data_IF_298841580128
#
_entry.id   IF_298841580128
#
_cell.length_a   1.000
_cell.length_b   1.000
_cell.length_c   1.000
_cell.angle_alpha   90.00
_cell.angle_beta   90.00
_cell.angle_gamma   90.00
#
_symmetry.space_group_name_H-M   'P 1'
#
loop_
_entity.id
_entity.type
_entity.pdbx_description
1 polymer ?
#
# COMPACT_ATOMS: atom_id res chain seq x y z
N UNK A 1 -5.54 -9.69 23.14
CA UNK A 1 -6.20 -8.07 23.17
C UNK A 1 -6.82 -7.47 21.82
N UNK A 2 -7.86 -7.29 22.46
CA UNK A 2 -9.25 -6.49 20.87
C UNK A 2 -8.44 -5.86 20.03
N UNK A 3 -8.19 -6.07 19.00
CA UNK A 3 -7.79 -5.24 17.19
C UNK A 3 -8.61 -4.30 17.52
N UNK A 4 -7.95 -2.91 17.46
CA UNK A 4 -8.67 -1.76 16.99
C UNK A 4 -9.06 -2.30 15.31
N UNK A 5 -10.54 -2.12 15.11
CA UNK A 5 -11.10 -2.85 13.87
C UNK A 5 -10.32 -0.76 13.31
N UNK A 6 -9.47 -0.95 12.53
CA UNK A 6 -9.38 0.40 12.23
C UNK A 6 -10.12 0.15 11.01
N UNK A 7 -10.78 1.51 11.04
CA UNK A 7 -11.74 2.03 9.99
C UNK A 7 -10.96 2.93 8.89
N UNK A 8 -10.60 1.80 7.80
CA UNK A 8 -9.84 2.82 6.80
C UNK A 8 -10.90 3.62 5.86
N UNK A 9 -11.91 3.56 6.14
CA UNK A 9 -12.94 4.58 5.61
C UNK A 9 -13.05 5.56 6.04
N UNK A 10 -12.68 5.73 7.47
CA UNK A 10 -12.74 6.89 8.54
C UNK A 10 -11.38 7.72 8.75
N UNK A 11 -9.85 6.91 8.39
CA UNK A 11 -9.32 7.22 8.28
C UNK A 11 -8.34 8.43 7.26
N UNK A 12 -8.95 7.56 5.78
CA UNK A 12 -9.16 8.37 4.55
C UNK A 12 -10.08 9.54 4.86
N UNK A 13 -11.36 9.53 5.24
CA UNK A 13 -11.53 11.11 5.06
C UNK A 13 -11.12 12.01 6.44
N UNK A 14 -10.76 11.58 7.23
CA UNK A 14 -9.15 12.52 8.01
C UNK A 14 -8.52 12.86 7.84
N UNK A 15 -7.51 11.75 6.51
CA UNK A 15 -6.11 11.85 6.03
C UNK A 15 -6.71 13.40 5.21
N UNK A 16 -7.84 12.94 4.27
CA UNK A 16 -8.15 14.29 3.24
C UNK A 16 -8.25 15.47 3.57
N UNK A 17 -8.98 15.71 4.90
CA UNK A 17 -9.46 16.73 5.44
C UNK A 17 -7.75 16.94 5.69
N UNK A 18 -6.96 16.76 6.22
CA UNK A 18 -5.79 17.29 6.83
C UNK A 18 -4.93 17.58 5.58
N UNK A 19 -4.83 16.88 4.39
CA UNK A 19 -3.96 17.27 3.48
C UNK A 19 -4.18 18.20 2.30
N UNK A 20 -5.68 18.49 2.66
CA UNK A 20 -6.37 19.71 1.73
C UNK A 20 -5.97 20.92 2.10
N UNK A 21 -6.01 20.84 3.92
CA UNK A 21 -5.59 22.71 4.51
C UNK A 21 -4.03 23.11 4.09
N UNK A 22 -3.35 22.68 3.35
CA UNK A 22 -1.97 23.56 2.82
C UNK A 22 -2.41 24.04 1.70
N UNK A 23 -3.51 23.26 1.02
CA UNK A 23 -4.39 24.17 -0.29
C UNK A 23 -5.30 25.39 0.17
N UNK A 24 -5.58 25.70 0.72
CA UNK A 24 -6.42 26.36 1.75
C UNK A 24 -8.60 26.07 1.63
N UNK A 25 -8.19 24.59 1.04
CA UNK A 25 -9.48 23.83 1.12
C UNK A 25 -10.09 23.45 2.24
N UNK A 26 -11.73 23.90 2.18
CA UNK A 26 -11.86 23.87 3.72
C UNK A 26 -12.96 22.37 3.31
N UNK A 27 -12.71 21.06 3.93
CA UNK A 27 -13.62 20.12 3.55
C UNK A 27 -14.36 19.46 4.69
N UNK A 28 -15.82 19.65 5.09
CA UNK A 28 -16.64 19.80 6.29
C UNK A 28 -16.26 17.89 6.35
N UNK A 29 -16.35 17.54 7.42
CA UNK A 29 -16.29 16.06 8.30
C UNK A 29 -17.31 15.13 6.93
N UNK A 30 -18.71 15.33 7.13
CA UNK A 30 -19.68 15.07 6.16
C UNK A 30 -19.53 15.05 4.98
N UNK A 31 -19.01 15.99 4.30
CA UNK A 31 -18.20 15.75 2.64
C UNK A 31 -17.17 15.02 2.28
N UNK A 32 -16.44 14.67 3.54
CA UNK A 32 -15.16 14.28 3.41
C UNK A 32 -15.37 12.81 3.43
N UNK A 33 -16.37 12.35 4.09
CA UNK A 33 -17.30 11.09 4.05
C UNK A 33 -17.66 10.55 2.83
N UNK A 34 -18.56 11.44 2.08
CA UNK A 34 -19.43 11.53 1.11
C UNK A 34 -18.65 10.95 -0.02
N UNK A 35 -17.30 11.91 0.07
CA UNK A 35 -16.27 11.81 -0.95
C UNK A 35 -15.29 10.41 -1.49
N UNK A 36 -15.42 10.06 0.22
CA UNK A 36 -14.67 8.35 0.47
C UNK A 36 -15.78 7.68 -0.56
N UNK A 37 -16.80 7.58 -0.21
CA UNK A 37 -18.17 6.52 -0.70
C UNK A 37 -18.32 6.85 -1.89
N UNK A 38 -17.92 8.13 -2.86
CA UNK A 38 -18.14 7.99 -3.97
C UNK A 38 -17.00 7.61 -4.59
N UNK A 39 -15.48 7.59 -4.28
CA UNK A 39 -14.65 7.02 -4.84
C UNK A 39 -14.75 5.79 -4.74
N UNK A 40 -15.36 5.15 -4.21
CA UNK A 40 -15.56 3.16 -4.13
C UNK A 40 -17.09 3.21 -4.37
N UNK A 41 -17.59 4.50 -5.33
CA UNK A 41 -18.37 4.14 -6.18
C UNK A 41 -20.00 3.86 -5.57
N UNK A 42 -20.08 4.40 -4.79
CA UNK A 42 -21.28 4.62 -3.11
C UNK A 42 -21.92 6.06 -3.54
N UNK A 43 -22.96 5.99 -4.07
CA UNK A 43 -23.93 7.32 -3.64
C UNK A 43 -24.23 7.98 -2.47
N UNK A 44 -23.69 7.68 -1.46
CA UNK A 44 -23.60 8.29 0.19
C UNK A 44 -22.84 6.97 0.99
N UNK A 45 -22.09 7.90 2.24
CA UNK A 45 -21.74 6.79 2.84
C UNK A 45 -23.13 5.99 3.91
N UNK A 46 -24.05 6.23 4.20
CA UNK A 46 -25.26 5.06 4.59
C UNK A 46 -25.37 4.36 3.26
N UNK A 47 -25.20 4.38 2.14
CA UNK A 47 -25.48 3.39 1.13
C UNK A 47 -24.46 2.32 1.00
N UNK A 48 -23.20 2.93 1.33
CA UNK A 48 -21.95 2.44 1.03
C UNK A 48 -22.23 1.41 2.85
N UNK A 49 -22.49 1.52 3.53
CA UNK A 49 -22.27 1.06 4.83
C UNK A 49 -23.71 0.03 4.97
N UNK A 50 -24.68 0.02 4.71
CA UNK A 50 -25.54 -0.67 4.25
C UNK A 50 -25.74 -1.73 3.23
N UNK A 51 -24.76 -1.68 2.56
CA UNK A 51 -24.16 -3.09 1.78
C UNK A 51 -23.60 -4.12 2.13
N UNK A 52 -24.32 -5.11 2.03
CA UNK A 52 -23.67 -6.73 3.19
C UNK A 52 -22.67 -7.01 2.28
N UNK A 53 -22.06 -6.62 0.78
CA UNK A 53 -20.83 -6.60 0.11
C UNK A 53 -20.21 -5.82 0.01
N UNK A 54 -20.34 -4.79 0.53
CA UNK A 54 -19.35 -4.06 0.98
C UNK A 54 -17.95 -3.96 0.92
N UNK A 55 -17.41 -3.43 0.85
CA UNK A 55 -15.54 -3.10 1.18
C UNK A 55 -15.39 -3.28 2.70
N UNK A 56 -16.01 -2.81 3.48
CA UNK A 56 -15.67 -3.11 4.94
C UNK A 56 -16.06 -4.09 5.99
N UNK A 57 -16.66 -5.51 5.00
CA UNK A 57 -16.79 -6.67 5.65
C UNK A 57 -15.71 -7.26 5.81
N UNK A 58 -14.45 -6.92 5.73
CA UNK A 58 -13.14 -7.49 5.72
C UNK A 58 -12.11 -6.03 6.02
N UNK A 59 -11.37 -6.05 6.96
CA UNK A 59 -10.62 -5.07 7.58
C UNK A 59 -9.23 -5.16 6.05
N UNK A 60 -9.60 -4.55 5.34
CA UNK A 60 -9.35 -4.38 3.99
C UNK A 60 -8.94 -3.23 3.65
N UNK A 61 -6.94 -3.01 3.20
CA UNK A 61 -6.96 -1.39 2.50
C UNK A 61 -7.80 -1.67 1.53
N UNK A 62 -8.32 -0.47 0.43
CA UNK A 62 -9.16 -0.35 -0.59
C UNK A 62 -8.48 0.56 -1.52
N UNK A 63 -7.36 1.19 -0.76
CA UNK A 63 -6.40 2.03 -1.77
C UNK A 63 -6.80 2.00 -4.04
N UNK A 64 -6.57 0.19 -3.75
CA UNK A 64 -6.88 -0.03 -5.16
C UNK A 64 -8.29 -0.33 -5.89
N UNK A 65 -9.49 -0.11 -4.90
CA UNK A 65 -10.04 0.55 -5.07
C UNK A 65 -11.34 1.60 -4.90
N UNK A 66 -10.14 2.55 -4.66
CA UNK A 66 -10.66 3.95 -5.17
C UNK A 66 -10.47 4.48 -6.15
N UNK A 67 -10.81 4.33 -7.10
CA UNK A 67 -10.77 4.88 -8.55
C UNK A 67 -11.99 5.60 -9.04
N UNK A 68 -13.25 5.93 -8.63
CA UNK A 68 -14.01 6.39 -9.17
C UNK A 68 -13.81 8.09 -9.33
N UNK A 69 -12.89 8.63 -10.23
CA UNK A 69 -12.99 9.93 -10.44
C UNK A 69 -14.49 10.75 -10.72
N UNK A 70 -15.29 10.21 -12.00
CA UNK A 70 -16.53 10.69 -12.26
C UNK A 70 -17.93 10.55 -10.65
N UNK A 71 -17.43 9.58 -10.08
CA UNK A 71 -17.83 9.27 -8.62
C UNK A 71 -18.16 10.62 -7.90
N UNK A 72 -16.82 10.76 -7.57
CA UNK A 72 -16.43 12.18 -6.62
C UNK A 72 -16.46 13.44 -7.26
N UNK A 73 -16.70 13.58 -8.63
CA UNK A 73 -16.78 14.67 -9.86
C UNK A 73 -18.35 14.92 -9.56
N UNK A 74 -19.20 13.95 -9.83
CA UNK A 74 -20.81 14.11 -9.55
C UNK A 74 -20.89 14.67 -7.78
N UNK A 75 -20.62 14.03 -6.91
CA UNK A 75 -20.70 14.12 -5.37
C UNK A 75 -20.31 15.84 -4.77
N UNK A 76 -19.17 15.81 -5.62
CA UNK A 76 -18.72 17.88 -5.53
C UNK A 76 -19.75 18.84 -6.42
N UNK A 77 -20.28 18.58 -7.47
CA UNK A 77 -21.01 18.90 -7.84
C UNK A 77 -22.42 19.19 -7.21
N UNK A 78 -22.39 18.59 -6.07
CA UNK A 78 -24.01 18.55 -5.57
C UNK A 78 -23.69 19.10 -4.08
N UNK A 79 -22.43 19.25 -4.00
CA UNK A 79 -22.19 20.23 -2.04
C UNK A 79 -22.29 20.88 -2.54
N UNK A 80 -23.74 21.56 -1.39
CA UNK A 80 -23.17 23.34 -1.07
C UNK A 80 -22.43 23.75 -0.02
N UNK A 81 -21.46 24.84 -0.54
CA UNK A 81 -20.95 26.03 0.08
C UNK A 81 -19.25 24.67 0.28
N UNK A 82 -18.92 24.23 -0.39
CA UNK A 82 -17.61 23.63 -0.48
C UNK A 82 -16.86 24.19 -1.31
N UNK A 83 -15.69 24.39 -0.49
CA UNK A 83 -14.51 25.35 -1.35
C UNK A 83 -13.78 24.19 -2.17
N UNK A 84 -14.32 23.93 -2.82
CA UNK A 84 -14.38 22.45 -4.02
C UNK A 84 -14.61 22.15 -5.33
N UNK A 85 -14.26 22.20 -6.22
CA UNK A 85 -14.40 22.23 -7.71
C UNK A 85 -14.53 21.27 -8.26
N UNK A 86 -15.36 20.65 -9.41
CA UNK A 86 -15.30 19.49 -9.70
C UNK A 86 -14.13 18.91 -10.68
N UNK A 87 -13.22 19.50 -11.11
CA UNK A 87 -12.26 19.59 -11.64
C UNK A 87 -10.91 19.20 -10.86
N UNK A 88 -11.10 19.76 -9.79
CA UNK A 88 -10.39 18.49 -7.98
C UNK A 88 -10.63 17.26 -8.11
N UNK A 89 -11.30 16.85 -9.03
CA UNK A 89 -11.88 15.45 -8.40
C UNK A 89 -11.08 14.63 -8.57
N UNK A 90 -9.75 14.51 -9.16
CA UNK A 90 -8.84 13.36 -9.72
C UNK A 90 -7.72 13.76 -8.38
N UNK A 91 -7.47 14.91 -8.21
CA UNK A 91 -6.23 15.39 -6.91
C UNK A 91 -7.19 14.50 -5.44
N UNK A 92 -8.34 14.77 -5.31
CA UNK A 92 -9.42 14.14 -4.62
C UNK A 92 -9.13 12.80 -4.16
N UNK A 93 -8.96 11.87 -5.45
CA UNK A 93 -9.24 10.66 -5.53
C UNK A 93 -8.09 9.94 -4.92
N UNK A 94 -6.71 11.16 -5.68
CA UNK A 94 -5.42 10.29 -5.21
C UNK A 94 -5.37 10.57 -3.94
N UNK A 95 -5.29 11.63 -2.64
CA UNK A 95 -5.73 12.08 -1.52
C UNK A 95 -6.81 10.98 -1.05
N UNK A 96 -7.61 10.02 -1.20
CA UNK A 96 -8.77 8.95 -0.95
C UNK A 96 -7.44 7.93 -0.83
N UNK A 97 -7.22 7.67 -2.12
CA UNK A 97 -6.25 6.02 -2.42
C UNK A 97 -5.59 6.42 -1.11
N UNK A 98 -4.36 7.54 -1.12
CA UNK A 98 -3.48 7.74 -0.06
C UNK A 98 -4.23 7.01 1.15
N UNK A 99 -5.52 8.12 1.64
CA UNK A 99 -5.62 7.56 3.08
C UNK A 99 -6.34 6.19 2.81
N UNK A 100 -6.74 5.86 2.48
CA UNK A 100 -6.86 3.90 2.20
C UNK A 100 -5.68 3.13 2.75
N UNK A 101 -4.89 3.56 2.25
CA UNK A 101 -3.51 2.89 2.54
C UNK A 101 -2.82 2.65 3.88
N UNK A 102 -2.62 1.73 4.29
CA UNK A 102 -2.41 1.59 6.40
C UNK A 102 -1.36 2.53 6.04
N UNK A 103 -1.40 3.47 7.19
CA UNK A 103 0.21 4.15 7.53
C UNK A 103 1.63 3.47 7.85
N UNK A 104 2.11 3.97 7.55
CA UNK A 104 3.93 3.30 7.62
C UNK A 104 3.93 3.12 9.14
N UNK A 105 4.40 1.92 9.71
CA UNK A 105 4.90 1.55 10.75
C UNK A 105 5.46 2.27 11.90
N UNK A 106 6.74 3.13 10.89
CA UNK A 106 7.42 3.51 11.21
C UNK A 106 7.66 4.66 11.54
N UNK A 107 6.90 5.59 10.61
CA UNK A 107 6.96 7.12 10.52
C UNK A 107 5.70 7.80 10.49
N UNK A 108 4.86 7.10 10.12
CA UNK A 108 3.11 7.49 10.48
C UNK A 108 2.69 7.60 9.18
N UNK A 109 3.91 7.61 8.17
CA UNK A 109 3.56 8.18 6.86
C UNK A 109 2.50 7.81 5.56
N UNK A 110 1.23 8.17 5.58
CA UNK A 110 0.27 7.75 4.62
C UNK A 110 0.60 7.75 3.60
N UNK A 111 0.73 7.07 2.45
CA UNK A 111 0.87 7.17 1.01
C UNK A 111 0.67 6.15 0.22
N UNK A 112 -0.73 6.52 -1.37
CA UNK A 112 -0.77 5.23 -1.89
C UNK A 112 0.62 4.31 -2.14
N UNK A 113 1.72 4.29 -2.16
CA UNK A 113 2.56 3.72 -2.65
C UNK A 113 3.18 2.97 -1.44
N UNK A 114 3.06 3.05 0.20
CA UNK A 114 3.25 2.47 1.33
C UNK A 114 3.13 0.93 1.08
N UNK A 115 4.14 -0.02 0.74
CA UNK A 115 4.38 -1.35 0.86
C UNK A 115 3.80 -2.35 2.13
N UNK A 116 3.19 -3.27 2.14
CA UNK A 116 2.64 -4.20 3.06
C UNK A 116 4.47 -5.06 3.28
N UNK A 117 4.79 -5.87 4.61
CA UNK A 117 5.75 -6.52 4.36
C UNK A 117 5.26 -8.05 4.49
N UNK A 118 5.67 -8.74 3.28
CA UNK A 118 5.38 -9.84 3.27
C UNK A 118 3.93 -10.30 1.72
N UNK A 119 4.18 -11.51 1.23
CA UNK A 119 3.13 -11.83 0.53
C UNK A 119 1.85 -11.81 0.89
N UNK A 120 0.81 -10.10 0.96
CA UNK A 120 -0.03 -10.37 1.40
C UNK A 120 -1.19 -10.07 0.64
N UNK A 121 -2.42 -10.54 0.42
CA UNK A 121 -3.79 -10.32 0.30
C UNK A 121 -4.71 -9.33 1.13
N UNK A 122 -5.63 -8.92 0.09
CA UNK A 122 -6.80 -7.91 0.88
C UNK A 122 -7.55 -8.35 1.38
N UNK A 123 -7.00 -7.93 2.83
CA UNK A 123 -7.80 -8.15 3.98
C UNK A 123 -7.12 -9.35 5.37
N UNK A 124 -5.63 -9.58 4.77
CA UNK A 124 -4.71 -10.01 5.95
C UNK A 124 -4.08 -8.90 6.84
N UNK A 125 -4.25 -9.34 8.01
CA UNK A 125 -3.48 -8.53 8.91
C UNK A 125 -1.80 -8.45 7.98
N UNK A 126 -1.31 -6.62 7.72
CA UNK A 126 0.17 -6.56 7.74
C UNK A 126 0.78 -5.36 7.97
N UNK A 127 1.46 -5.71 8.44
CA UNK A 127 2.31 -4.21 8.56
C UNK A 127 2.76 -3.58 7.29
N UNK A 128 2.62 -2.54 7.14
CA UNK A 128 3.27 -1.47 6.40
C UNK A 128 4.26 -0.38 5.91
N UNK A 129 5.03 -0.42 5.39
CA UNK A 129 6.14 0.42 5.30
C UNK A 129 6.36 1.27 4.10
N UNK A 130 6.51 2.70 4.22
CA UNK A 130 6.50 3.76 3.15
C UNK A 130 7.71 3.34 2.23
N UNK A 131 7.53 3.57 0.99
CA UNK A 131 9.45 3.80 -0.03
C UNK A 131 10.15 4.32 0.87
N UNK A 132 10.69 5.36 1.86
CA UNK A 132 11.42 6.09 2.13
C UNK A 132 11.79 5.07 3.19
N UNK A 133 10.99 4.34 4.30
CA UNK A 133 11.87 3.61 5.75
C UNK A 133 11.73 2.22 4.73
N UNK A 134 11.59 1.84 3.84
CA UNK A 134 11.24 0.41 2.78
C UNK A 134 12.71 0.91 2.32
N UNK A 135 13.77 1.71 2.11
CA UNK A 135 14.91 1.87 1.28
C UNK A 135 16.18 1.09 2.63
N UNK A 136 15.99 1.29 3.25
CA UNK A 136 16.32 1.00 4.36
C UNK A 136 17.02 -0.28 4.49
N UNK A 137 17.95 -0.78 4.04
CA UNK A 137 18.62 -2.20 3.49
C UNK A 137 18.99 -2.77 4.63
N UNK A 138 19.33 -2.40 5.61
CA UNK A 138 19.72 -3.15 7.05
C UNK A 138 18.18 -3.67 7.99
N UNK A 139 17.71 -3.24 7.38
CA UNK A 139 16.66 -3.48 7.94
C UNK A 139 14.61 -3.76 6.90
N UNK A 140 15.09 -3.84 5.45
CA UNK A 140 14.02 -4.50 4.78
C UNK A 140 15.14 -4.91 3.43
N UNK A 141 14.26 -5.51 2.67
CA UNK A 141 14.90 -6.31 1.10
C UNK A 141 13.93 -6.78 0.57
N UNK A 142 13.99 -7.48 -0.98
CA UNK A 142 13.13 -7.96 -1.96
C UNK A 142 13.75 -9.45 -1.87
N UNK A 143 13.28 -10.39 -2.06
CA UNK A 143 13.70 -11.93 -2.16
C UNK A 143 13.76 -11.78 -4.01
N UNK A 144 15.01 -12.08 -4.54
CA UNK A 144 15.19 -11.99 -6.10
C UNK A 144 14.18 -13.05 -6.77
N UNK A 145 13.62 -13.94 -6.25
CA UNK A 145 13.00 -14.45 -6.95
C UNK A 145 11.24 -13.85 -6.97
N UNK A 146 10.70 -13.07 -5.48
CA UNK A 146 9.50 -13.06 -5.52
C UNK A 146 9.26 -11.62 -6.20
N UNK A 147 10.25 -10.92 -6.99
CA UNK A 147 10.56 -9.46 -7.66
C UNK A 147 10.40 -8.62 -6.33
N UNK A 148 10.45 -7.08 -6.39
CA UNK A 148 10.34 -5.84 -5.98
C UNK A 148 8.50 -5.37 -5.28
N UNK A 149 7.55 -6.52 -5.76
CA UNK A 149 6.39 -5.96 -5.35
C UNK A 149 6.12 -7.09 -3.64
N UNK A 150 7.04 -7.24 -3.50
CA UNK A 150 6.81 -8.25 -1.90
C UNK A 150 8.19 -7.33 -1.40
N UNK A 151 7.94 -6.66 -0.29
CA UNK A 151 8.93 -6.30 1.08
C UNK A 151 9.01 -7.12 1.85
N UNK A 152 10.48 -7.55 2.42
CA UNK A 152 10.39 -8.41 3.51
C UNK A 152 11.63 -7.58 4.42
N UNK A 153 11.10 -8.20 5.51
CA UNK A 153 11.89 -7.67 6.82
C UNK A 153 13.69 -8.63 6.51
N UNK A 154 14.61 -7.86 6.89
CA UNK A 154 15.72 -8.47 6.44
C UNK A 154 16.48 -9.24 7.08
N UNK A 155 15.79 -9.41 8.25
CA UNK A 155 16.19 -11.08 8.48
C UNK A 155 15.50 -12.26 8.24
N UNK A 156 14.30 -11.93 7.15
CA UNK A 156 13.76 -12.77 6.58
C UNK A 156 14.45 -13.32 5.58
N UNK A 157 15.51 -12.78 5.04
CA UNK A 157 16.35 -13.06 3.89
C UNK A 157 17.44 -13.68 4.16
N UNK A 158 18.24 -14.50 3.55
CA UNK A 158 19.08 -15.03 3.83
C UNK A 158 20.49 -14.33 2.86
N UNK A 159 21.65 -14.94 3.04
CA UNK A 159 22.35 -13.96 2.50
C UNK A 159 22.62 -14.18 0.81
N UNK A 160 21.95 -14.57 -0.03
CA UNK A 160 21.73 -14.72 -1.30
C UNK A 160 20.42 -13.57 -1.57
N UNK A 161 20.03 -12.98 0.00
CA UNK A 161 18.31 -12.10 -0.95
C UNK A 161 17.39 -13.19 -1.17
N UNK A 162 17.16 -14.17 -0.95
CA UNK A 162 16.11 -15.30 -1.34
C UNK A 162 15.50 -15.26 0.45
N UNK A 163 13.58 -15.58 0.47
CA UNK A 163 12.88 -16.05 1.07
C UNK A 163 13.08 -16.93 1.32
N UNK A 164 12.50 -17.73 2.46
CA UNK A 164 12.61 -19.03 3.24
C UNK A 164 11.64 -20.07 1.87
N UNK A 165 10.64 -19.61 1.53
CA UNK A 165 10.15 -20.42 0.30
C UNK A 165 11.72 -20.64 -0.76
N UNK A 166 12.38 -19.77 -1.20
CA UNK A 166 13.34 -19.91 -1.98
C UNK A 166 14.72 -20.20 -1.57
N UNK A 167 14.76 -20.53 -0.59
CA UNK A 167 16.37 -20.81 0.31
C UNK A 167 16.46 -21.99 -0.66
N UNK A 168 18.23 -21.58 -0.95
CA UNK A 168 18.73 -22.71 -1.87
C UNK A 168 18.81 -22.41 -3.39
N UNK A 169 17.77 -22.08 -3.64
CA UNK A 169 17.40 -21.75 -5.32
C UNK A 169 18.88 -21.39 -6.05
N UNK A 170 19.72 -21.26 -5.70
CA UNK A 170 20.62 -20.42 -6.04
C UNK A 170 22.50 -20.91 -5.43
N UNK A 171 21.62 -22.07 -4.24
CA UNK A 171 22.95 -22.83 -4.55
C UNK A 171 23.83 -23.22 -5.19
N UNK A 172 24.83 -23.76 -5.67
CA UNK A 172 25.04 -24.76 -6.21
C UNK A 172 25.30 -25.81 -5.79
N UNK A 173 24.71 -27.02 -6.48
CA UNK A 173 25.25 -28.47 -6.33
C UNK A 173 26.49 -28.98 -5.80
N UNK A 174 26.80 -30.06 -5.54
CA UNK A 174 28.01 -30.16 -5.15
C UNK A 174 29.29 -30.59 -6.12
N UNK A 175 28.35 -31.09 -7.04
CA UNK A 175 28.76 -31.05 -8.85
C UNK A 175 28.78 -30.21 -9.51
N UNK A 176 28.29 -29.06 -9.72
CA UNK A 176 28.44 -27.60 -10.15
C UNK A 176 29.15 -26.97 -8.77
N UNK A 177 29.77 -26.67 -8.34
CA UNK A 177 30.59 -26.68 -6.90
C UNK A 177 31.87 -26.86 -7.73
N UNK A 178 31.96 -28.47 -7.87
CA UNK A 178 33.01 -28.95 -8.11
C UNK A 178 33.23 -28.53 -9.97
N UNK A 179 32.59 -28.58 -10.82
CA UNK A 179 32.87 -28.10 -11.91
C UNK A 179 33.29 -26.14 -11.89
N UNK A 180 32.22 -25.74 -10.98
CA UNK A 180 32.60 -24.26 -11.03
C UNK A 180 34.40 -24.10 -10.38
N UNK A 181 34.76 -24.82 -9.68
CA UNK A 181 36.24 -24.07 -8.69
C UNK A 181 36.98 -25.35 -10.25
N UNK A 182 36.86 -26.11 -10.53
CA UNK A 182 37.84 -26.54 -12.22
C UNK A 182 38.00 -25.80 -12.90
N UNK A 183 36.92 -24.82 -13.29
CA UNK A 183 37.04 -24.06 -14.10
C UNK A 183 37.75 -22.22 -13.85
N UNK A 184 37.90 -22.46 -12.55
CA UNK A 184 38.78 -21.03 -11.98
C UNK A 184 39.41 -21.46 -12.08
N UNK A 185 40.46 -22.57 -11.47
CA UNK A 185 41.70 -23.47 -11.40
C UNK A 185 42.65 -23.30 -12.71
N UNK A 186 41.11 -23.42 -13.59
CA UNK A 186 42.29 -23.85 -15.10
C UNK A 186 42.33 -22.23 -15.56
N UNK A 187 41.56 -21.39 -15.17
CA UNK A 187 41.60 -19.94 -15.65
C UNK A 187 42.94 -19.50 -15.13
N UNK A 188 43.28 -19.82 -13.85
CA UNK A 188 44.19 -19.06 -13.22
C UNK A 188 45.45 -19.49 -13.51
N UNK A 189 45.37 -20.96 -14.10
CA UNK A 189 46.43 -21.31 -14.45
C UNK A 189 47.44 -21.03 -15.56
N UNK A 190 46.60 -20.62 -16.82
CA UNK A 190 46.83 -19.76 -17.62
C UNK A 190 47.85 -18.71 -17.71
N UNK A 191 48.14 -17.89 -16.81
CA UNK A 191 48.46 -16.58 -16.14
C UNK A 191 50.53 -17.08 -15.75
#
# INVERSE_FOLDING_TARGET
MRQNDIDYTKQAAHFLRDAVKPLRIEIGSSHAHMLVAAALRYGSRRAMLDDPNGPYVYDQWLSGQADCVDGIRDAISKMRDASLSPDQAPMIAQLIQDGLTPACMECGTIDSRNMPIGAVRQGDEAEWVCIKCASDRDNYGHCRCCGEEVLYEADQLDENGLCEEHEGEFDLDPEEEEDWESYIENIQKDD
#
